data_IF_184830557496
#
_entry.id   IF_184830557496
#
_cell.length_a   1.000
_cell.length_b   1.000
_cell.length_c   1.000
_cell.angle_alpha   90.00
_cell.angle_beta   90.00
_cell.angle_gamma   90.00
#
_symmetry.space_group_name_H-M   'P 1'
#
loop_
_entity.id
_entity.type
_entity.pdbx_description
1 polymer ?
#
# COMPACT_ATOMS: atom_id res chain seq x y z
N UNK A 1 22.19 16.03 -19.32
CA UNK A 1 22.28 15.03 -17.76
C UNK A 1 23.33 14.16 -17.93
N UNK A 2 24.02 14.97 -16.36
CA UNK A 2 25.50 14.11 -16.37
C UNK A 2 25.55 12.88 -15.89
N UNK A 3 26.18 11.92 -16.12
CA UNK A 3 26.51 10.64 -15.84
C UNK A 3 26.44 10.45 -14.37
N UNK A 4 25.41 9.89 -13.54
CA UNK A 4 25.03 9.46 -12.18
C UNK A 4 25.28 8.16 -12.18
N UNK A 5 27.03 7.75 -11.07
CA UNK A 5 27.25 6.62 -11.14
C UNK A 5 26.56 6.43 -9.33
N UNK A 6 26.41 4.66 -9.48
CA UNK A 6 25.49 4.05 -8.26
C UNK A 6 26.04 4.33 -6.91
N UNK A 7 26.43 4.87 -6.02
CA UNK A 7 26.43 5.31 -4.89
C UNK A 7 27.24 6.07 -4.62
N UNK A 8 26.65 7.12 -5.51
CA UNK A 8 27.53 8.67 -5.35
C UNK A 8 26.20 9.62 -5.35
N UNK A 9 26.83 10.94 -4.41
CA UNK A 9 25.67 11.41 -3.96
C UNK A 9 26.39 13.26 -4.29
N UNK A 10 25.04 13.23 -5.25
CA UNK A 10 25.00 14.74 -6.50
C UNK A 10 24.45 15.83 -5.67
N UNK A 11 24.35 17.20 -6.57
CA UNK A 11 23.41 18.21 -6.33
C UNK A 11 22.50 17.50 -6.99
N UNK A 12 21.35 17.91 -6.40
CA UNK A 12 19.75 17.14 -7.10
C UNK A 12 19.48 18.40 -8.51
N UNK A 13 19.56 16.94 -9.76
CA UNK A 13 19.16 18.05 -10.82
C UNK A 13 17.87 18.53 -10.64
N UNK A 14 16.59 18.62 -9.85
CA UNK A 14 15.42 18.96 -9.82
C UNK A 14 15.29 20.35 -9.45
N UNK A 15 16.35 20.98 -8.66
CA UNK A 15 16.29 22.35 -8.16
C UNK A 15 17.79 22.69 -7.52
N UNK A 16 17.75 24.15 -7.29
CA UNK A 16 19.17 24.67 -6.71
C UNK A 16 19.79 23.97 -5.58
N UNK A 17 20.46 22.96 -5.24
CA UNK A 17 20.89 22.67 -4.40
C UNK A 17 22.25 22.83 -3.96
N UNK A 18 22.85 23.50 -2.75
CA UNK A 18 24.04 24.11 -1.95
C UNK A 18 24.72 23.05 -1.86
N UNK A 19 23.92 21.68 -1.32
CA UNK A 19 24.80 20.72 -0.38
C UNK A 19 24.42 19.53 -0.95
N UNK A 20 25.17 18.66 -1.81
CA UNK A 20 24.36 17.13 -2.25
C UNK A 20 23.82 16.23 -2.11
N UNK A 21 22.69 15.97 -2.37
CA UNK A 21 21.84 15.36 -1.43
C UNK A 21 20.56 14.72 -2.80
N UNK A 22 21.27 14.13 -3.65
CA UNK A 22 20.84 13.43 -4.99
C UNK A 22 21.44 12.12 -4.63
N UNK A 23 20.96 11.09 -5.04
CA UNK A 23 22.23 9.67 -5.19
C UNK A 23 20.64 8.80 -6.14
N UNK A 24 21.92 8.28 -6.76
CA UNK A 24 21.09 6.94 -8.00
C UNK A 24 21.78 5.50 -7.18
N UNK A 25 21.09 4.38 -7.01
CA UNK A 25 21.11 3.19 -5.93
C UNK A 25 20.71 1.82 -7.20
N UNK A 26 21.10 0.99 -6.64
CA UNK A 26 20.29 -0.09 -7.10
C UNK A 26 19.59 -0.61 -6.36
N UNK A 27 18.58 -1.49 -6.39
CA UNK A 27 17.30 -2.05 -5.25
C UNK A 27 17.43 -3.35 -5.55
N UNK A 28 17.57 -4.41 -4.84
CA UNK A 28 18.16 -5.47 -4.66
C UNK A 28 16.71 -6.18 -4.44
N UNK A 29 15.83 -6.07 -4.16
CA UNK A 29 14.63 -5.88 -3.79
C UNK A 29 13.95 -5.68 -5.35
N UNK A 30 14.13 -4.75 -5.94
CA UNK A 30 12.83 -4.69 -7.24
C UNK A 30 13.54 -4.71 -8.95
N UNK A 31 15.10 -5.05 -8.52
CA UNK A 31 16.21 -5.50 -9.43
C UNK A 31 16.20 -3.93 -10.06
N UNK A 32 16.09 -2.91 -9.77
CA UNK A 32 15.81 -1.69 -10.75
C UNK A 32 17.12 -0.61 -10.22
N UNK A 33 17.20 0.44 -11.22
CA UNK A 33 18.12 1.23 -10.86
C UNK A 33 16.44 2.91 -10.31
N UNK A 34 16.86 3.02 -8.70
CA UNK A 34 16.10 4.05 -8.44
C UNK A 34 17.31 5.27 -7.47
N UNK A 35 16.20 6.35 -7.71
CA UNK A 35 16.59 7.46 -7.44
C UNK A 35 16.35 8.41 -5.73
N UNK A 36 17.06 8.74 -4.90
CA UNK A 36 16.52 9.82 -3.99
C UNK A 36 17.40 10.82 -4.22
N UNK A 37 16.24 11.88 -3.88
CA UNK A 37 16.85 13.31 -3.36
C UNK A 37 16.17 13.08 -2.12
N UNK A 38 17.14 13.43 -1.01
CA UNK A 38 17.37 13.61 0.59
C UNK A 38 16.86 14.82 0.97
N UNK A 39 16.96 15.73 0.17
CA UNK A 39 16.88 17.17 0.20
C UNK A 39 15.17 17.34 0.11
N UNK A 40 14.62 17.03 -0.54
CA UNK A 40 12.93 16.67 -0.43
C UNK A 40 12.20 15.50 0.03
N UNK A 41 13.10 14.37 -0.42
CA UNK A 41 12.22 13.12 -0.15
C UNK A 41 12.23 12.53 -0.98
N UNK A 42 11.66 13.11 -2.07
CA UNK A 42 11.58 12.16 -3.92
C UNK A 42 12.29 11.57 -3.98
N UNK A 43 11.67 10.04 -4.69
CA UNK A 43 12.37 8.99 -4.67
C UNK A 43 11.10 7.94 -5.72
N UNK A 44 12.14 7.20 -6.24
CA UNK A 44 11.61 6.71 -7.68
C UNK A 44 12.48 6.23 -8.48
N UNK A 45 11.71 5.28 -9.86
CA UNK A 45 12.56 4.90 -11.23
C UNK A 45 13.03 6.23 -12.24
N UNK A 46 13.09 5.61 -13.23
CA UNK A 46 13.44 6.60 -14.35
C UNK A 46 12.49 7.18 -14.70
N UNK A 47 11.52 6.65 -15.07
CA UNK A 47 9.91 7.38 -15.52
C UNK A 47 9.34 8.80 -14.21
N UNK A 48 9.87 8.37 -13.48
CA UNK A 48 9.43 9.08 -12.03
C UNK A 48 10.19 10.53 -12.30
N UNK A 49 11.94 10.08 -12.59
CA UNK A 49 13.11 10.83 -12.60
C UNK A 49 12.98 11.92 -14.04
N UNK A 50 12.25 11.22 -14.97
CA UNK A 50 11.92 11.93 -16.43
C UNK A 50 10.75 13.08 -15.90
N UNK A 51 10.01 12.26 -14.97
CA UNK A 51 8.20 13.11 -14.96
C UNK A 51 8.54 14.33 -14.34
N UNK A 52 9.97 14.04 -13.05
CA UNK A 52 10.30 15.31 -12.22
C UNK A 52 11.26 16.28 -12.78
N UNK A 53 11.83 16.08 -13.89
CA UNK A 53 13.50 16.66 -14.37
C UNK A 53 12.27 17.56 -15.24
N UNK A 54 11.34 17.16 -16.45
CA UNK A 54 10.82 17.61 -17.57
C UNK A 54 9.30 18.59 -17.53
N UNK A 55 8.45 17.98 -15.84
CA UNK A 55 7.30 18.73 -15.57
C UNK A 55 6.38 18.01 -16.36
N UNK A 56 6.42 16.82 -17.16
CA UNK A 56 5.46 16.19 -17.62
C UNK A 56 5.05 15.53 -16.56
N UNK A 57 3.29 14.91 -17.15
CA UNK A 57 2.45 14.11 -16.59
C UNK A 57 1.79 13.07 -17.45
N UNK A 58 1.75 12.94 -18.90
CA UNK A 58 1.78 12.15 -19.53
C UNK A 58 2.24 11.14 -19.77
N UNK A 59 1.94 10.07 -19.28
CA UNK A 59 2.95 8.61 -19.64
C UNK A 59 3.90 8.39 -20.81
N UNK A 60 3.12 8.99 -22.30
CA UNK A 60 3.76 8.54 -23.25
C UNK A 60 4.69 9.11 -23.85
N UNK A 61 4.24 10.49 -23.53
CA UNK A 61 5.27 11.66 -23.72
C UNK A 61 6.55 11.39 -22.70
N UNK A 62 6.47 11.25 -21.24
CA UNK A 62 7.44 10.58 -20.59
C UNK A 62 8.56 9.32 -21.82
N UNK A 63 7.89 8.06 -21.35
CA UNK A 63 8.62 7.55 -22.78
C UNK A 63 9.33 7.77 -23.97
N UNK A 64 8.51 8.73 -24.81
CA UNK A 64 9.15 9.29 -26.02
C UNK A 64 10.53 10.00 -25.39
N UNK A 65 10.56 10.82 -24.43
CA UNK A 65 11.53 11.44 -24.42
C UNK A 65 12.94 10.60 -23.96
N UNK A 66 12.56 9.42 -23.06
CA UNK A 66 13.68 8.66 -22.70
C UNK A 66 13.89 7.95 -23.93
N UNK A 67 12.83 7.62 -25.10
CA UNK A 67 13.09 6.90 -25.81
C UNK A 67 14.37 7.81 -26.94
N UNK A 68 13.62 8.93 -27.24
CA UNK A 68 14.60 10.26 -27.63
C UNK A 68 16.36 10.63 -27.54
N UNK A 69 16.18 10.77 -26.14
CA UNK A 69 17.43 10.25 -25.16
C UNK A 69 18.71 9.95 -25.33
N UNK A 70 17.93 8.55 -25.54
CA UNK A 70 18.72 7.18 -25.20
C UNK A 70 18.93 6.63 -26.71
N UNK A 71 18.71 7.72 -27.66
CA UNK A 71 18.80 6.90 -29.27
C UNK A 71 18.94 5.87 -29.33
N UNK A 72 17.29 5.13 -28.30
CA UNK A 72 16.89 3.92 -28.60
C UNK A 72 16.49 3.79 -30.17
N UNK A 73 17.39 3.17 -31.05
CA UNK A 73 16.44 3.08 -32.19
C UNK A 73 16.07 1.31 -32.82
N UNK A 74 15.09 1.17 -33.59
CA UNK A 74 14.15 0.28 -34.03
C UNK A 74 15.26 -0.88 -33.98
N UNK A 75 16.66 -0.58 -34.33
CA UNK A 75 17.78 -2.02 -34.44
C UNK A 75 18.32 -2.28 -33.23
N UNK A 76 18.02 -1.75 -31.95
CA UNK A 76 18.72 -1.81 -30.78
C UNK A 76 17.64 -3.30 -30.46
N UNK A 77 18.39 -4.02 -30.07
CA UNK A 77 17.78 -5.32 -29.89
C UNK A 77 17.21 -5.15 -28.54
N UNK A 78 16.29 -4.75 -27.93
CA UNK A 78 15.99 -4.79 -26.50
C UNK A 78 15.54 -6.62 -26.26
N UNK A 79 16.56 -6.59 -25.17
CA UNK A 79 16.13 -8.14 -24.79
C UNK A 79 14.89 -8.79 -24.52
N UNK A 80 14.64 -9.05 -25.63
CA UNK A 80 12.79 -9.48 -25.58
C UNK A 80 12.32 -10.44 -25.10
N UNK A 81 13.35 -10.99 -24.57
CA UNK A 81 13.23 -12.11 -23.30
C UNK A 81 13.02 -11.76 -22.02
N UNK A 82 13.15 -10.09 -21.50
CA UNK A 82 12.29 -9.67 -20.96
C UNK A 82 10.96 -8.78 -21.15
N UNK A 83 10.60 -9.89 -21.56
CA UNK A 83 8.79 -9.45 -22.02
C UNK A 83 8.08 -8.71 -20.44
N UNK A 84 8.23 -7.32 -20.37
CA UNK A 84 7.12 -7.18 -19.55
C UNK A 84 5.50 -7.37 -19.53
N UNK A 85 5.65 -8.63 -18.31
CA UNK A 85 4.88 -9.65 -18.12
C UNK A 85 4.26 -8.08 -16.97
N UNK A 86 2.81 -7.71 -17.51
CA UNK A 86 2.27 -6.65 -16.54
C UNK A 86 1.89 -7.76 -15.25
N UNK A 87 2.36 -7.08 -14.04
CA UNK A 87 2.45 -8.03 -13.34
C UNK A 87 1.12 -8.48 -12.77
N UNK A 88 0.96 -9.95 -12.87
CA UNK A 88 -0.23 -10.81 -13.00
C UNK A 88 -0.70 -10.12 -11.79
N UNK A 89 -2.05 -9.50 -11.89
CA UNK A 89 -3.01 -8.99 -10.74
C UNK A 89 -2.96 -10.44 -9.62
N UNK A 90 -2.53 -10.26 -8.13
CA UNK A 90 -2.39 -10.60 -7.18
C UNK A 90 -3.81 -11.09 -7.06
N UNK A 91 -4.05 -12.50 -7.12
CA UNK A 91 -5.67 -12.96 -6.38
C UNK A 91 -5.33 -13.91 -5.26
N UNK A 92 -5.45 -13.27 -4.64
CA UNK A 92 -5.74 -13.97 -2.85
C UNK A 92 -6.71 -14.54 -2.87
N UNK A 93 -6.70 -16.38 -2.19
CA UNK A 93 -7.91 -17.04 -2.07
C UNK A 93 -7.45 -17.37 -0.85
N UNK A 94 -8.46 -17.95 0.14
CA UNK A 94 -8.67 -18.19 1.32
C UNK A 94 -9.40 -19.27 1.75
N UNK A 95 -8.73 -19.99 2.65
CA UNK A 95 -9.62 -21.32 3.13
C UNK A 95 -9.85 -20.95 5.09
N UNK A 96 -11.26 -20.32 5.26
CA UNK A 96 -11.59 -20.11 6.42
C UNK A 96 -11.73 -21.20 7.40
N UNK A 97 -11.82 -20.87 8.47
CA UNK A 97 -11.81 -21.59 9.78
C UNK A 97 -12.55 -20.94 10.72
N UNK A 98 -13.38 -21.46 11.81
CA UNK A 98 -14.02 -21.18 13.10
C UNK A 98 -12.73 -20.15 13.84
N UNK A 99 -12.88 -19.32 14.35
CA UNK A 99 -12.32 -18.50 15.68
C UNK A 99 -11.91 -19.40 16.67
N UNK A 100 -10.56 -19.56 16.54
CA UNK A 100 -10.66 -20.32 17.84
C UNK A 100 -10.62 -19.85 19.27
N UNK A 101 -9.96 -20.05 20.62
CA UNK A 101 -9.74 -19.06 21.71
C UNK A 101 -8.73 -18.44 21.48
N UNK A 102 -7.43 -19.12 20.86
CA UNK A 102 -6.34 -18.04 20.56
C UNK A 102 -6.88 -16.93 20.10
N UNK A 103 -7.50 -17.07 19.02
CA UNK A 103 -7.69 -15.91 17.69
C UNK A 103 -8.79 -14.91 19.03
N UNK A 104 -9.62 -14.99 19.78
CA UNK A 104 -10.85 -14.63 20.35
C UNK A 104 -9.74 -14.01 21.44
N UNK A 105 -8.61 -14.41 22.43
CA UNK A 105 -7.93 -14.15 23.11
C UNK A 105 -7.09 -12.94 22.75
N UNK A 106 -6.41 -12.94 21.25
CA UNK A 106 -6.08 -12.19 20.79
C UNK A 106 -6.70 -10.76 20.29
N UNK A 107 -7.94 -10.87 19.85
CA UNK A 107 -8.59 -9.93 19.28
C UNK A 107 -9.05 -8.84 20.55
N UNK A 108 -9.59 -9.58 21.62
CA UNK A 108 -10.26 -9.25 23.11
C UNK A 108 -8.93 -8.27 23.84
N UNK A 109 -7.80 -8.24 23.29
CA UNK A 109 -6.38 -7.20 23.88
C UNK A 109 -6.82 -6.26 23.69
N UNK A 110 -7.39 -5.98 22.56
CA UNK A 110 -7.71 -4.48 21.57
C UNK A 110 -9.25 -4.26 21.93
N UNK A 111 -10.09 -5.09 22.65
CA UNK A 111 -11.58 -4.71 23.03
C UNK A 111 -12.59 -5.37 21.54
N UNK A 112 -11.88 -5.74 21.06
CA UNK A 112 -12.72 -6.15 19.48
C UNK A 112 -13.44 -7.64 19.88
N UNK A 113 -14.67 -7.21 20.01
CA UNK A 113 -15.70 -8.48 20.06
C UNK A 113 -15.64 -9.42 18.99
N UNK A 114 -16.19 -10.66 18.95
CA UNK A 114 -16.43 -11.52 17.87
C UNK A 114 -17.66 -10.88 16.68
N UNK A 115 -18.31 -10.47 17.67
CA UNK A 115 -19.27 -9.47 16.67
C UNK A 115 -18.93 -8.34 15.73
N UNK A 116 -18.02 -7.92 16.63
CA UNK A 116 -17.47 -6.82 15.35
C UNK A 116 -16.43 -7.36 14.25
N UNK A 117 -15.80 -8.14 14.64
CA UNK A 117 -14.80 -9.18 13.75
C UNK A 117 -15.77 -9.57 12.71
N UNK A 118 -16.77 -10.23 12.98
CA UNK A 118 -17.82 -10.68 11.75
C UNK A 118 -18.40 -9.72 11.10
N UNK A 119 -18.89 -8.32 11.54
CA UNK A 119 -19.28 -7.19 11.07
C UNK A 119 -18.37 -6.55 9.97
N UNK A 120 -17.26 -6.72 10.48
CA UNK A 120 -16.30 -6.25 9.60
C UNK A 120 -15.37 -7.08 8.21
N UNK A 121 -16.18 -8.16 8.30
CA UNK A 121 -16.00 -9.42 7.71
C UNK A 121 -14.52 -10.05 7.54
N UNK A 122 -14.16 -10.20 9.00
CA UNK A 122 -12.62 -10.29 9.27
C UNK A 122 -12.70 -12.14 9.40
N UNK A 123 -12.28 -12.68 9.07
CA UNK A 123 -12.39 -14.00 8.72
C UNK A 123 -10.74 -14.74 9.46
N UNK A 124 -10.79 -15.99 10.68
CA UNK A 124 -9.59 -16.61 10.81
C UNK A 124 -9.53 -17.62 9.56
N UNK A 125 -8.56 -17.73 9.39
CA UNK A 125 -8.14 -18.69 8.00
C UNK A 125 -6.91 -19.82 8.35
N UNK A 126 -7.20 -20.83 7.97
CA UNK A 126 -6.83 -22.32 8.00
C UNK A 126 -5.27 -21.62 7.29
N UNK A 127 -5.74 -21.89 6.05
CA UNK A 127 -4.03 -21.26 4.99
C UNK A 127 -5.02 -20.14 3.64
N UNK A 128 -3.88 -19.11 3.38
CA UNK A 128 -4.13 -18.68 2.14
C UNK A 128 -3.11 -18.82 0.84
N UNK A 129 -3.68 -18.55 -0.14
CA UNK A 129 -3.09 -18.82 -1.54
C UNK A 129 -2.61 -17.50 -2.11
N UNK A 130 -1.59 -17.34 -3.11
CA UNK A 130 -1.25 -16.23 -3.62
C UNK A 130 -1.23 -16.89 -5.25
N UNK A 131 -2.09 -16.47 -6.35
CA UNK A 131 -1.66 -17.20 -7.30
C UNK A 131 -1.91 -18.17 -7.30
N UNK A 132 -2.79 -19.41 -6.72
CA UNK A 132 -3.00 -20.78 -6.82
C UNK A 132 -1.66 -21.59 -5.57
N UNK A 133 -1.00 -20.85 -4.82
CA UNK A 133 0.15 -21.02 -4.39
C UNK A 133 -0.15 -20.79 -3.00
N UNK A 134 0.56 -21.86 -1.80
CA UNK A 134 0.06 -21.42 -0.44
C UNK A 134 0.89 -20.66 -0.23
N UNK A 135 0.81 -19.64 0.52
CA UNK A 135 1.84 -19.02 1.15
C UNK A 135 1.14 -18.88 2.28
N UNK A 136 0.74 -19.35 3.46
CA UNK A 136 1.33 -19.09 5.01
C UNK A 136 -0.11 -20.36 5.27
N UNK A 137 0.08 -20.97 6.38
CA UNK A 137 -0.97 -21.89 7.46
C UNK A 137 -1.18 -21.77 8.53
N UNK A 138 -2.46 -21.49 9.33
CA UNK A 138 -2.08 -21.02 10.20
C UNK A 138 -2.15 -22.06 11.29
N UNK A 139 -1.30 -21.62 12.55
CA UNK A 139 -0.65 -22.10 13.89
C UNK A 139 -1.19 -21.19 15.28
N UNK A 140 -1.44 -21.59 16.15
CA UNK A 140 -1.69 -21.18 17.42
C UNK A 140 -0.65 -20.27 17.39
N UNK A 141 0.83 -20.60 17.60
CA UNK A 141 1.72 -19.83 17.59
C UNK A 141 1.98 -18.47 17.17
N UNK A 142 0.78 -19.04 15.76
CA UNK A 142 1.25 -17.44 14.88
C UNK A 142 -0.05 -18.22 13.53
N UNK A 143 -1.26 -17.25 14.34
CA UNK A 143 -2.68 -17.22 13.85
C UNK A 143 -2.74 -16.29 12.62
N UNK A 144 -3.60 -16.19 11.77
CA UNK A 144 -3.57 -15.60 10.87
C UNK A 144 -5.02 -14.93 10.71
N UNK A 145 -5.63 -13.90 9.80
CA UNK A 145 -6.70 -13.40 9.53
C UNK A 145 -6.92 -12.70 8.72
N UNK A 146 -7.72 -12.58 7.49
CA UNK A 146 -8.37 -12.48 6.35
C UNK A 146 -9.31 -10.87 6.58
N UNK A 147 -9.31 -9.55 6.23
CA UNK A 147 -9.72 -8.72 6.18
C UNK A 147 -10.51 -9.08 4.44
N UNK A 148 -11.98 -8.86 4.35
CA UNK A 148 -12.52 -8.62 2.93
C UNK A 148 -12.76 -7.38 2.88
N UNK A 149 -12.48 -7.11 1.71
CA UNK A 149 -13.07 -5.60 1.49
C UNK A 149 -13.71 -5.88 0.37
N UNK A 150 -14.59 -5.83 -0.29
CA UNK A 150 -15.16 -5.75 -1.26
C UNK A 150 -14.89 -7.27 -2.11
N UNK A 151 -14.63 -7.33 -2.99
CA UNK A 151 -14.10 -8.40 -3.55
C UNK A 151 -12.84 -8.98 -3.39
N UNK A 152 -11.63 -8.08 -2.77
CA UNK A 152 -10.03 -8.56 -2.33
C UNK A 152 -10.14 -9.10 -0.72
N UNK A 153 -8.67 -9.18 -0.84
CA UNK A 153 -8.22 -9.53 0.69
C UNK A 153 -7.23 -8.98 1.64
N UNK A 154 -7.50 -8.66 2.19
CA UNK A 154 -6.24 -8.00 3.40
C UNK A 154 -5.80 -9.29 4.16
N UNK A 155 -4.53 -10.23 3.97
CA UNK A 155 -3.94 -11.32 4.89
C UNK A 155 -3.36 -10.15 5.92
N UNK A 156 -3.76 -10.85 7.55
CA UNK A 156 -2.66 -10.12 8.58
C UNK A 156 -2.50 -11.36 9.68
N UNK A 157 -1.01 -11.35 9.68
CA UNK A 157 0.02 -12.27 10.35
C UNK A 157 0.64 -11.58 11.50
N UNK A 158 -0.38 -11.15 12.71
CA UNK A 158 0.22 -10.73 13.76
C UNK A 158 1.68 -10.88 14.49
N UNK A 159 2.07 -11.61 14.48
CA UNK A 159 3.84 -12.39 14.89
C UNK A 159 4.25 -12.40 13.97
N UNK A 160 3.87 -12.40 12.21
CA UNK A 160 4.94 -12.50 11.24
C UNK A 160 5.64 -11.25 11.41
N UNK A 161 7.14 -11.59 10.90
CA UNK A 161 7.82 -10.24 10.32
C UNK A 161 7.56 -9.39 9.62
N UNK A 162 8.28 -8.05 9.39
CA UNK A 162 7.77 -7.13 8.12
C UNK A 162 7.66 -7.16 6.77
N UNK A 163 7.78 -8.48 6.54
CA UNK A 163 7.70 -8.69 5.37
C UNK A 163 6.57 -9.73 4.97
N UNK A 164 6.50 -10.71 6.16
CA UNK A 164 5.15 -11.46 5.78
C UNK A 164 4.00 -11.11 6.61
N UNK A 165 3.81 -10.52 7.72
CA UNK A 165 2.87 -9.65 8.17
C UNK A 165 1.28 -9.37 7.65
N UNK A 166 2.00 -8.65 6.00
CA UNK A 166 1.03 -8.52 5.40
C UNK A 166 1.06 -9.14 4.25
N UNK A 167 -0.22 -9.16 3.57
CA UNK A 167 -0.69 -9.68 1.93
C UNK A 167 -1.96 -9.30 1.60
N UNK A 168 -1.72 -8.37 0.66
CA UNK A 168 -3.00 -7.95 -0.22
C UNK A 168 -2.64 -7.40 -1.40
N UNK A 169 -4.12 -7.87 -2.11
CA UNK A 169 -4.52 -7.39 -2.89
C UNK A 169 -5.55 -6.32 -3.19
N UNK A 170 -5.77 -5.51 -2.44
CA UNK A 170 -6.82 -4.31 -2.46
C UNK A 170 -6.31 -2.97 -3.26
N UNK A 171 -7.10 -2.35 -3.99
CA UNK A 171 -6.89 -1.85 -5.10
C UNK A 171 -7.11 -0.38 -4.26
N UNK A 172 -6.97 0.91 -4.48
CA UNK A 172 -7.35 1.94 -3.89
C UNK A 172 -8.22 2.72 -3.44
N UNK A 173 -9.88 2.36 -3.82
CA UNK A 173 -10.80 2.05 -3.87
C UNK A 173 -11.11 1.28 -3.19
N UNK A 174 -11.00 0.40 -2.38
CA UNK A 174 -11.03 -0.73 -1.14
C UNK A 174 -10.75 0.00 -0.10
N UNK A 175 -11.60 0.61 0.80
CA UNK A 175 -11.46 1.26 1.86
C UNK A 175 -12.16 0.63 3.10
N UNK A 176 -11.02 -0.08 3.45
CA UNK A 176 -11.57 -0.36 4.98
C UNK A 176 -12.61 -0.21 6.03
N UNK A 177 -13.46 -0.59 6.20
CA UNK A 177 -14.38 0.11 7.15
C UNK A 177 -15.59 0.95 6.16
N UNK A 178 -15.41 1.30 5.20
CA UNK A 178 -16.75 2.09 4.72
C UNK A 178 -17.77 1.51 4.04
N UNK A 179 -18.05 0.44 4.06
CA UNK A 179 -19.30 -0.58 3.75
C UNK A 179 -20.06 -0.22 5.10
N UNK A 180 -19.35 -0.22 6.32
CA UNK A 180 -19.97 -0.20 7.54
C UNK A 180 -20.35 1.04 7.99
N UNK A 181 -19.93 2.25 7.42
CA UNK A 181 -20.32 3.81 8.00
C UNK A 181 -21.67 3.63 7.95
N UNK A 182 -22.08 5.06 8.90
CA UNK A 182 -23.66 5.00 9.11
C UNK A 182 -23.79 6.16 7.73
N UNK A 183 -24.97 6.35 7.78
CA UNK A 183 -25.39 7.18 6.46
C UNK A 183 -25.26 8.56 6.71
N UNK A 184 -24.96 9.17 7.75
CA UNK A 184 -24.79 10.40 8.33
C UNK A 184 -24.16 10.53 10.10
N UNK A 185 -23.20 11.07 9.90
CA UNK A 185 -22.88 11.45 11.16
C UNK A 185 -22.13 12.71 11.44
N UNK A 186 -21.69 12.82 13.08
CA UNK A 186 -20.82 14.46 13.28
C UNK A 186 -19.45 14.11 13.10
N UNK A 187 -18.54 13.13 12.78
CA UNK A 187 -17.30 12.60 12.95
C UNK A 187 -17.20 11.20 11.88
N UNK A 188 -16.66 11.72 11.36
CA UNK A 188 -15.52 10.28 10.42
C UNK A 188 -13.81 10.32 10.63
N UNK A 189 -13.47 9.34 11.55
CA UNK A 189 -11.91 9.11 11.16
C UNK A 189 -11.40 8.51 10.26
N UNK A 190 -10.37 8.78 9.59
CA UNK A 190 -9.10 8.24 8.56
C UNK A 190 -8.34 7.81 9.81
N UNK A 191 -8.23 6.55 9.53
CA UNK A 191 -6.75 5.96 10.27
C UNK A 191 -6.02 5.05 9.75
N UNK A 192 -5.00 4.13 10.35
CA UNK A 192 -4.35 3.63 8.97
C UNK A 192 -4.45 2.15 9.00
N UNK A 193 -5.46 1.25 9.65
CA UNK A 193 -5.73 0.11 9.65
C UNK A 193 -7.04 -0.65 10.12
N UNK A 194 -7.67 -1.18 9.71
CA UNK A 194 -8.78 -1.71 9.36
C UNK A 194 -8.69 -2.55 11.22
N UNK A 195 -7.72 -2.36 12.23
CA UNK A 195 -7.80 -2.79 13.27
C UNK A 195 -8.41 -1.61 14.37
N UNK A 196 -7.67 -0.07 13.88
CA UNK A 196 -8.21 0.66 14.49
C UNK A 196 -9.61 1.19 13.82
N UNK A 197 -10.04 0.85 12.90
CA UNK A 197 -11.89 1.18 12.33
C UNK A 197 -12.34 0.28 13.43
N UNK A 198 -11.75 -1.08 13.79
CA UNK A 198 -12.50 -1.78 14.55
C UNK A 198 -12.49 -1.26 16.01
N UNK A 199 -11.36 -0.73 16.54
CA UNK A 199 -11.36 -0.29 17.71
C UNK A 199 -12.51 0.65 18.21
N UNK A 200 -12.10 1.66 16.70
CA UNK A 200 -12.80 2.89 16.89
C UNK A 200 -14.62 2.64 17.02
N UNK A 201 -15.24 1.77 16.42
CA UNK A 201 -16.63 1.19 16.09
C UNK A 201 -16.36 0.59 17.58
N UNK A 202 -15.84 -0.18 18.25
CA UNK A 202 -16.30 -0.43 19.36
C UNK A 202 -16.49 0.76 20.82
N UNK A 203 -15.91 1.79 20.38
CA UNK A 203 -16.42 2.99 20.51
C UNK A 203 -17.47 4.15 20.56
N UNK A 204 -17.70 3.05 19.42
CA UNK A 204 -19.09 4.26 18.75
C UNK A 204 -18.63 5.38 17.79
N UNK A 205 -17.61 5.30 17.35
CA UNK A 205 -16.94 6.34 16.75
C UNK A 205 -17.06 5.77 15.23
N UNK A 206 -17.32 6.67 14.00
CA UNK A 206 -17.21 5.77 12.56
C UNK A 206 -15.80 6.10 12.33
N UNK A 207 -15.32 5.11 11.47
CA UNK A 207 -13.81 5.46 11.04
C UNK A 207 -13.86 4.45 9.80
N UNK A 208 -12.87 5.16 8.83
CA UNK A 208 -12.39 4.24 7.73
C UNK A 208 -10.80 4.07 7.84
N UNK A 209 -10.31 3.47 6.75
CA UNK A 209 -8.66 3.04 6.49
C UNK A 209 -8.45 3.23 5.38
N UNK A 210 -7.71 3.65 4.78
CA UNK A 210 -7.11 3.18 3.95
C UNK A 210 -6.48 1.23 3.12
N UNK A 211 -5.96 1.28 2.01
CA UNK A 211 -5.79 -0.24 1.45
C UNK A 211 -4.86 -0.21 2.28
N UNK A 212 -3.33 0.76 2.69
CA UNK A 212 -2.03 0.50 2.88
C UNK A 212 -1.98 2.00 3.75
N UNK A 213 -0.77 2.24 4.76
CA UNK A 213 -0.71 3.51 5.29
C UNK A 213 -0.04 4.51 4.04
N UNK A 214 0.49 3.88 3.12
CA UNK A 214 0.80 5.07 1.72
C UNK A 214 0.23 5.28 0.81
N UNK A 215 -1.44 4.71 0.84
CA UNK A 215 -2.50 5.01 0.08
C UNK A 215 -3.09 5.96 0.67
N UNK A 216 -3.53 6.86 -0.60
CA UNK A 216 -4.19 8.25 -0.07
C UNK A 216 -5.74 7.03 -0.93
N UNK A 217 -7.09 8.08 0.00
CA UNK A 217 -8.29 7.80 -0.69
C UNK A 217 -8.55 8.61 -1.63
N UNK A 218 -9.24 8.26 -2.92
CA UNK A 218 -9.42 8.46 -4.43
C UNK A 218 -10.36 9.86 -3.50
N UNK A 219 -10.81 11.04 -4.33
CA UNK A 219 -11.50 11.76 -4.43
C UNK A 219 -12.76 11.76 -3.76
N UNK A 220 -13.34 10.78 -5.16
CA UNK A 220 -14.44 10.08 -4.86
C UNK A 220 -15.00 9.62 -3.84
N UNK A 221 -14.08 8.46 -3.17
CA UNK A 221 -14.64 8.10 -1.37
C UNK A 221 -14.52 9.69 -0.03
N UNK A 222 -13.58 10.31 -0.62
CA UNK A 222 -13.41 11.45 0.30
C UNK A 222 -14.92 12.51 -0.12
N UNK A 223 -14.79 12.47 -1.61
CA UNK A 223 -16.49 13.64 -1.32
C UNK A 223 -17.24 12.72 -1.10
N UNK A 224 -17.67 11.11 -0.51
CA UNK A 224 -18.79 10.19 -0.39
C UNK A 224 -18.84 10.26 1.26
N UNK A 225 -17.08 10.64 1.95
CA UNK A 225 -17.39 10.36 3.06
C UNK A 225 -17.83 11.70 4.02
N UNK A 226 -17.34 12.96 2.84
CA UNK A 226 -17.70 14.43 2.98
C UNK A 226 -19.08 14.78 2.96
N UNK A 227 -19.93 14.00 2.32
CA UNK A 227 -21.45 13.90 2.18
C UNK A 227 -22.01 13.47 3.16
N UNK A 228 -21.44 12.56 3.83
CA UNK A 228 -21.71 11.96 5.05
C UNK A 228 -22.00 12.37 6.51
N UNK A 229 -21.00 13.24 6.49
CA UNK A 229 -19.92 13.38 7.77
C UNK A 229 -19.86 15.05 8.30
N UNK A 230 -20.48 16.02 9.34
CA UNK A 230 -19.77 17.45 8.95
C UNK A 230 -18.25 17.62 8.96
N UNK A 231 -17.48 16.54 9.86
CA UNK A 231 -16.12 16.36 9.93
C UNK A 231 -15.59 15.01 9.81
N UNK A 232 -14.01 15.57 8.90
CA UNK A 232 -13.50 14.48 9.00
C UNK A 232 -11.98 14.89 9.50
N UNK A 233 -11.71 13.93 10.67
CA UNK A 233 -10.44 13.73 11.21
C UNK A 233 -9.45 12.89 10.38
N UNK A 234 -8.50 13.04 10.69
CA UNK A 234 -6.99 11.99 10.23
C UNK A 234 -6.34 11.86 11.13
N UNK A 235 -6.19 10.32 11.54
CA UNK A 235 -5.64 10.14 13.07
C UNK A 235 -4.28 8.72 12.58
N UNK A 236 -3.77 9.14 12.14
CA UNK A 236 -2.04 8.20 12.35
C UNK A 236 -1.05 8.38 13.00
N UNK A 237 -0.31 7.26 13.24
CA UNK A 237 0.27 7.58 13.55
C UNK A 237 1.59 8.73 13.91
N UNK A 238 2.23 9.15 14.87
CA UNK A 238 3.37 9.84 14.47
C UNK A 238 4.33 9.26 14.60
N UNK A 239 5.09 9.26 13.44
CA UNK A 239 6.68 8.57 13.08
C UNK A 239 7.50 9.78 14.17
N UNK A 240 7.86 9.35 15.18
CA UNK A 240 8.76 9.99 15.99
C UNK A 240 10.26 9.34 14.96
N UNK A 241 11.19 10.80 14.13
CA UNK A 241 11.94 10.27 13.50
C UNK A 241 13.33 10.06 14.53
#
# INVERSE_FOLDING_TARGET
>A
IGQFKVGMIYNSPFRKDKNPSFGVYYSKRTKQLLFKDHGTGECGNVIKFVQLYTGKTNYQDILLDIVEKLKITNDTKLDSSKQYIPSQETVIGIVRQPFTPTDINYWSQFHISEKTLKKFDVFSIKYYLCNGIVKGIYKDTNPMYAYKVYNHFKVYRPLGDKYTKWRNNLEQDDVQGFKQLPKSGDICIITKSMKDVMCLYEMGIPAVSPASESTFLSDNVLKAILKRFKRVLICFDRDIP
#
